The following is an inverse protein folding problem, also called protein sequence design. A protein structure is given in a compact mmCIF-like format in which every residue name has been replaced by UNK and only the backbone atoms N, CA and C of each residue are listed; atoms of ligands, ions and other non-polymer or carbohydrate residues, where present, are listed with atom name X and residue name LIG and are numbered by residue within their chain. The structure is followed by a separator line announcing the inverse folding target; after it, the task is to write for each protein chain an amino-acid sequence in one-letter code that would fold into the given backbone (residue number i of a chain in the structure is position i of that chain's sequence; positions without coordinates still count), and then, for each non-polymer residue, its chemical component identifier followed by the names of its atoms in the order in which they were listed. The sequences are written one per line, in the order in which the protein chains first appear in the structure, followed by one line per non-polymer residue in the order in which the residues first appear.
data_IF_721445633445
#
_entry.id   IF_721445633445
#
_cell.length_a   1.000
_cell.length_b   1.000
_cell.length_c   1.000
_cell.angle_alpha   90.00
_cell.angle_beta   90.00
_cell.angle_gamma   90.00
#
_symmetry.space_group_name_H-M   'P 1'
#
loop_
_entity.id
_entity.type
_entity.pdbx_description
1 polymer ?
#
# COMPACT_ATOMS: atom_id res chain seq x y z
N UNK A 1 -2.33 -9.46 -19.98
CA UNK A 1 -2.50 -10.29 -18.86
C UNK A 1 -2.91 -9.10 -17.69
N UNK A 2 -3.76 -8.85 -16.83
CA UNK A 2 -3.57 -8.39 -15.55
C UNK A 2 -2.95 -8.29 -14.55
N UNK A 3 -2.38 -7.31 -13.81
CA UNK A 3 -1.83 -7.59 -13.09
C UNK A 3 -2.67 -6.86 -12.05
N UNK A 4 -2.55 -7.66 -10.52
CA UNK A 4 -3.10 -7.01 -9.06
C UNK A 4 -2.39 -7.22 -8.16
N UNK A 5 -1.60 -6.10 -7.42
CA UNK A 5 -0.91 -5.86 -6.28
C UNK A 5 -2.16 -6.62 -4.92
N UNK A 6 -1.96 -7.74 -4.51
CA UNK A 6 -2.50 -7.93 -3.09
C UNK A 6 -1.59 -7.21 -1.77
N UNK A 7 -2.29 -6.24 -0.93
CA UNK A 7 -1.53 -5.99 -0.31
C UNK A 7 -2.14 -6.14 1.34
N UNK A 8 -1.16 -6.11 2.54
CA UNK A 8 -2.26 -5.85 3.68
C UNK A 8 -2.04 -3.97 4.53
N UNK A 9 -2.67 -3.58 5.01
CA UNK A 9 -2.64 -2.40 5.64
C UNK A 9 -2.72 -2.84 6.93
N UNK A 10 -1.44 -2.32 7.96
CA UNK A 10 -1.30 -2.58 9.41
C UNK A 10 -1.58 -1.25 9.96
N UNK A 11 -1.78 -1.18 11.48
CA UNK A 11 -2.14 -0.13 12.31
C UNK A 11 -0.28 0.30 12.83
N UNK A 12 0.77 -0.06 12.55
CA UNK A 12 2.15 0.79 12.67
C UNK A 12 2.05 1.84 11.97
N UNK A 13 3.14 2.86 13.15
CA UNK A 13 3.16 4.09 12.99
C UNK A 13 4.48 4.22 11.83
N UNK A 14 4.18 4.28 10.41
CA UNK A 14 4.88 4.54 9.44
C UNK A 14 5.77 5.61 9.21
N UNK A 15 6.87 5.45 9.43
CA UNK A 15 8.27 6.42 9.26
C UNK A 15 8.47 6.54 7.40
N UNK A 16 8.43 7.77 7.05
CA UNK A 16 8.77 8.16 5.58
C UNK A 16 10.18 7.75 5.50
N UNK A 17 9.97 6.69 4.61
CA UNK A 17 11.33 6.39 4.32
C UNK A 17 11.66 6.13 2.29
N UNK A 18 13.11 5.95 1.99
CA UNK A 18 13.29 5.94 0.15
C UNK A 18 13.13 4.59 0.68
N UNK A 19 12.80 3.73 -0.49
CA UNK A 19 12.36 2.91 -1.19
C UNK A 19 13.35 2.83 -2.80
N UNK A 20 13.62 0.88 -2.98
CA UNK A 20 13.54 1.19 -4.10
C UNK A 20 13.82 -0.09 -4.68
N UNK A 21 13.53 -0.54 -5.70
CA UNK A 21 13.65 -1.74 -6.82
C UNK A 21 14.67 -2.00 -7.26
N UNK A 22 15.18 -3.88 -7.11
CA UNK A 22 16.28 -4.32 -7.85
C UNK A 22 15.95 -5.36 -8.69
N UNK A 23 15.98 -5.10 -10.14
CA UNK A 23 15.10 -6.23 -11.09
C UNK A 23 16.55 -6.30 -12.04
N UNK A 24 17.31 -8.17 -11.73
CA UNK A 24 18.09 -8.22 -11.98
C UNK A 24 19.65 -7.73 -11.33
N UNK A 25 20.21 -6.59 -12.03
CA UNK A 25 21.67 -6.25 -11.74
C UNK A 25 21.11 -4.70 -11.97
N UNK A 26 20.19 -4.28 -11.93
CA UNK A 26 19.71 -2.91 -11.78
C UNK A 26 19.02 -2.75 -10.91
N UNK A 27 19.45 -1.22 -9.92
CA UNK A 27 18.56 -0.81 -9.00
C UNK A 27 17.95 0.34 -9.44
N UNK A 28 16.60 0.50 -9.24
CA UNK A 28 15.42 1.63 -9.97
C UNK A 28 15.31 2.25 -8.31
N UNK A 29 15.52 3.44 -8.11
CA UNK A 29 15.33 4.08 -6.63
C UNK A 29 13.87 5.15 -6.61
N UNK A 30 13.28 5.02 -6.16
CA UNK A 30 12.02 5.93 -5.62
C UNK A 30 12.51 7.59 -5.40
N UNK A 31 12.05 8.41 -6.24
CA UNK A 31 12.68 9.37 -6.16
C UNK A 31 11.88 10.76 -4.87
N UNK A 32 11.16 10.03 -4.36
CA UNK A 32 10.52 11.09 -3.33
C UNK A 32 10.39 8.98 -2.19
N UNK A 33 10.51 10.52 -1.00
CA UNK A 33 10.29 9.56 0.36
C UNK A 33 8.69 9.21 0.94
N UNK A 34 8.33 8.19 0.84
CA UNK A 34 6.79 7.62 1.07
C UNK A 34 6.81 6.60 2.13
N UNK A 35 5.39 7.17 3.19
CA UNK A 35 5.24 6.31 4.61
C UNK A 35 5.08 4.95 3.91
N UNK A 36 4.19 4.64 2.98
CA UNK A 36 3.61 3.22 2.54
C UNK A 36 4.44 2.64 1.80
N UNK A 37 4.35 0.99 1.92
CA UNK A 37 5.38 0.73 0.53
C UNK A 37 4.62 0.33 -0.66
N UNK A 38 3.14 0.34 -0.62
CA UNK A 38 1.89 0.21 -1.13
C UNK A 38 2.25 1.71 -2.57
N UNK A 39 2.10 2.66 -1.98
CA UNK A 39 2.48 3.89 -2.99
C UNK A 39 3.96 3.87 -3.21
N UNK A 40 4.83 3.31 -3.01
CA UNK A 40 6.09 3.05 -3.82
C UNK A 40 6.29 2.11 -4.80
N UNK A 41 5.54 0.70 -4.21
CA UNK A 41 5.38 -0.50 -5.47
C UNK A 41 4.60 0.24 -6.71
N UNK A 42 3.28 0.81 -6.55
CA UNK A 42 2.50 1.53 -7.38
C UNK A 42 3.36 2.66 -8.60
N UNK A 43 4.56 3.26 -7.66
CA UNK A 43 5.58 4.12 -8.75
C UNK A 43 6.36 3.28 -9.65
N UNK A 44 7.21 2.10 -8.60
CA UNK A 44 8.37 1.70 -8.86
C UNK A 44 8.24 0.16 -10.39
N UNK A 45 6.90 -0.01 -9.59
CA UNK A 45 6.71 -1.42 -10.79
C UNK A 45 6.21 -0.92 -12.64
N UNK A 46 5.56 0.29 -12.55
CA UNK A 46 5.65 0.19 -14.27
C UNK A 46 6.97 1.04 -14.67
N UNK A 47 8.00 1.31 -14.05
CA UNK A 47 9.72 1.65 -14.38
C UNK A 47 10.12 0.37 -15.12
N UNK A 48 9.80 -0.71 -14.41
CA UNK A 48 9.90 -2.45 -15.09
C UNK A 48 9.02 -3.22 -15.66
N UNK A 49 8.67 -2.35 -16.25
CA UNK A 49 6.92 -3.01 -17.33
C UNK A 49 6.39 -3.88 -16.65
N UNK A 50 6.32 -3.58 -15.36
CA UNK A 50 5.06 -4.36 -14.78
C UNK A 50 4.29 -3.44 -14.13
N UNK A 51 3.09 -2.81 -14.85
CA UNK A 51 1.46 -1.86 -15.12
C UNK A 51 0.80 -3.13 -13.85
N UNK A 52 0.27 -2.07 -12.89
CA UNK A 52 -0.56 -2.41 -12.21
C UNK A 52 -2.02 -2.18 -12.92
N UNK A 53 -2.67 -3.18 -13.02
CA UNK A 53 -4.68 -2.71 -13.34
C UNK A 53 -5.57 -2.55 -12.00
N UNK A 54 -5.14 -3.30 -10.93
CA UNK A 54 -5.64 -3.00 -9.61
C UNK A 54 -4.84 -3.38 -8.22
N UNK A 55 -5.13 -2.64 -7.34
CA UNK A 55 -4.11 -2.84 -5.96
C UNK A 55 -5.71 -3.21 -5.14
N UNK A 56 -5.30 -4.44 -4.38
CA UNK A 56 -6.21 -4.92 -3.39
C UNK A 56 -5.67 -4.71 -2.15
N UNK A 57 -6.40 -3.93 -1.05
CA UNK A 57 -5.59 -3.54 0.13
C UNK A 57 -6.73 -4.36 1.12
N UNK A 58 -6.26 -5.47 1.58
CA UNK A 58 -6.77 -5.96 3.03
C UNK A 58 -6.62 -5.07 4.31
N UNK A 59 -7.50 -4.57 4.99
CA UNK A 59 -7.85 -3.88 6.24
C UNK A 59 -8.82 -4.40 7.08
N UNK A 60 -8.16 -4.20 8.16
CA UNK A 60 -9.05 -4.42 9.18
C UNK A 60 -9.89 -3.35 9.99
N UNK A 61 -10.79 -2.81 10.70
CA UNK A 61 -11.49 -1.86 10.87
C UNK A 61 -10.34 -0.72 12.02
N UNK A 62 -9.37 -1.58 12.65
CA UNK A 62 -8.21 -0.66 13.30
C UNK A 62 -7.23 -0.08 12.08
N UNK A 63 -7.23 -0.92 11.70
CA UNK A 63 -5.75 -0.04 10.45
C UNK A 63 -6.72 0.88 9.53
N UNK A 64 -7.95 0.36 9.05
CA UNK A 64 -8.69 1.30 8.55
C UNK A 64 -8.42 3.08 9.34
N UNK A 65 -9.02 2.96 10.51
CA UNK A 65 -8.95 4.06 11.21
C UNK A 65 -7.63 4.80 11.69
N UNK A 66 -6.54 3.92 11.30
CA UNK A 66 -5.46 4.31 11.91
C UNK A 66 -4.52 4.41 10.38
N UNK A 67 -4.47 4.06 9.62
CA UNK A 67 -3.50 4.32 8.45
C UNK A 67 -4.31 4.12 7.11
N UNK A 68 -5.81 3.97 6.85
CA UNK A 68 -6.27 4.86 5.70
C UNK A 68 -6.66 5.51 5.39
N UNK A 69 -7.90 6.06 6.55
CA UNK A 69 -8.66 7.27 6.24
C UNK A 69 -7.28 8.81 6.73
N UNK A 70 -6.43 8.52 7.89
CA UNK A 70 -5.49 9.01 8.27
C UNK A 70 -4.27 8.63 8.25
N UNK A 71 -2.93 9.00 8.57
CA UNK A 71 -1.57 8.65 8.82
C UNK A 71 -1.44 8.46 10.93
N UNK A 72 -0.95 7.48 11.19
CA UNK A 72 -1.05 7.67 13.02
C UNK A 72 0.25 7.61 13.59
N UNK A 73 1.22 8.00 12.52
CA UNK A 73 2.10 8.76 12.87
C UNK A 73 2.27 10.44 13.21
N UNK A 74 1.97 11.13 13.99
CA UNK A 74 1.57 12.20 14.75
C UNK A 74 2.67 12.84 14.55
N UNK A 75 4.65 12.41 14.31
CA UNK A 75 5.27 12.87 13.84
C UNK A 75 5.35 13.57 12.66
N UNK A 76 4.54 13.48 11.45
CA UNK A 76 4.77 13.66 10.50
C UNK A 76 3.18 14.34 9.57
N UNK A 77 3.43 15.01 9.13
CA UNK A 77 1.86 16.05 8.78
C UNK A 77 2.08 15.25 7.25
N UNK A 78 1.25 14.29 7.38
CA UNK A 78 1.07 12.68 5.98
C UNK A 78 -0.48 12.49 5.66
N UNK A 79 -0.73 12.44 5.25
CA UNK A 79 -2.12 11.54 4.39
C UNK A 79 -2.20 10.09 4.96
N UNK A 80 -3.46 9.69 5.03
CA UNK A 80 -3.63 8.09 5.09
C UNK A 80 -3.28 7.63 3.62
N UNK A 81 -3.16 6.17 3.75
CA UNK A 81 -3.19 5.31 2.32
C UNK A 81 -3.98 5.76 1.07
N UNK A 82 -5.32 5.86 1.43
CA UNK A 82 -5.88 6.30 0.67
C UNK A 82 -5.68 7.69 0.05
N UNK A 83 -5.77 8.97 0.41
CA UNK A 83 -5.51 10.05 -0.40
C UNK A 83 -4.11 9.84 -0.82
N UNK A 84 -3.49 8.94 -0.34
CA UNK A 84 -1.97 9.17 -0.80
C UNK A 84 -2.02 8.18 -2.19
N UNK A 85 -3.30 6.88 -2.33
CA UNK A 85 -3.15 6.36 -3.82
C UNK A 85 -4.05 6.76 -4.86
N UNK A 86 -5.00 7.91 -4.06
CA UNK A 86 -5.68 8.62 -5.10
C UNK A 86 -4.96 9.65 -6.34
N UNK A 87 -3.76 10.11 -5.78
CA UNK A 87 -2.80 10.82 -6.99
C UNK A 87 -2.69 9.97 -8.16
N UNK A 88 -2.85 8.70 -8.30
CA UNK A 88 -2.97 7.52 -9.22
C UNK A 88 -4.14 7.75 -10.17
N UNK A 89 -5.15 7.86 -9.59
CA UNK A 89 -6.48 7.54 -10.08
C UNK A 89 -6.69 7.99 -11.61
N UNK A 90 -6.97 6.75 -12.40
CA UNK A 90 -6.92 6.55 -13.50
C UNK A 90 -6.00 5.24 -14.27
N UNK A 91 -4.92 5.45 -13.23
CA UNK A 91 -3.67 4.79 -14.07
C UNK A 91 -3.99 2.76 -12.97
N UNK A 92 -4.75 2.69 -12.62
CA UNK A 92 -5.48 1.55 -11.41
C UNK A 92 -6.61 1.72 -11.11
N UNK A 93 -7.26 0.34 -10.64
CA UNK A 93 -8.07 0.44 -9.36
C UNK A 93 -7.95 0.06 -8.25
N UNK A 94 -8.22 1.11 -7.27
CA UNK A 94 -7.88 0.67 -5.76
C UNK A 94 -9.30 0.05 -5.30
N UNK A 95 -9.14 -1.33 -4.61
CA UNK A 95 -10.19 -2.02 -3.72
C UNK A 95 -9.58 -2.27 -2.56
N UNK A 96 -10.50 -1.54 -1.46
CA UNK A 96 -10.39 -1.96 -0.42
C UNK A 96 -11.22 -3.08 0.44
N UNK A 97 -10.43 -4.22 0.62
CA UNK A 97 -11.47 -5.49 1.00
C UNK A 97 -11.07 -5.24 3.15
N UNK A 98 -12.69 -5.65 3.66
CA UNK A 98 -12.35 -5.26 4.86
C UNK A 98 -12.71 -6.79 5.86
N UNK A 99 -11.80 -7.16 6.70
CA UNK A 99 -11.23 -8.49 6.74
C UNK A 99 -11.19 -8.16 8.31
N UNK A 100 -11.18 -9.49 8.95
CA UNK A 100 -11.39 -9.65 10.35
C UNK A 100 -9.89 -9.60 11.01
N UNK A 101 -9.25 -9.33 12.43
CA UNK A 101 -8.28 -8.93 12.88
C UNK A 101 -7.33 -10.57 12.31
N UNK A 102 -7.86 -11.44 12.20
CA UNK A 102 -7.23 -13.13 12.42
C UNK A 102 -6.50 -13.18 13.45
N UNK A 103 -7.41 -12.71 14.70
CA UNK A 103 -7.08 -13.77 16.02
C UNK A 103 -7.12 -15.23 16.07
N UNK A 104 -8.12 -15.71 15.83
CA UNK A 104 -8.39 -17.03 15.37
C UNK A 104 -8.24 -17.71 14.29
N UNK A 105 -8.20 -18.89 13.96
CA UNK A 105 -8.19 -19.78 13.29
C UNK A 105 -9.11 -19.57 12.52
N UNK A 106 -10.58 -19.49 13.24
CA UNK A 106 -11.95 -18.98 11.90
C UNK A 106 -11.58 -18.11 11.41
N UNK A 107 -11.13 -16.81 11.98
CA UNK A 107 -11.10 -15.67 11.24
C UNK A 107 -9.72 -15.20 9.89
N UNK A 108 -8.67 -15.90 10.43
CA UNK A 108 -7.72 -16.25 9.62
C UNK A 108 -8.54 -17.54 7.75
N UNK A 109 -9.06 -18.15 8.31
CA UNK A 109 -10.27 -18.35 7.11
C UNK A 109 -11.09 -17.69 6.28
N UNK A 110 -11.37 -16.85 6.99
CA UNK A 110 -12.04 -15.41 6.37
C UNK A 110 -11.49 -14.59 5.24
N UNK A 111 -9.75 -14.62 5.56
CA UNK A 111 -9.26 -13.43 4.66
C UNK A 111 -8.93 -14.17 3.15
#
# INVERSE_FOLDING_TARGET
MARKLFSFLGTGKYEPCYYYLTVGNKKINDNNYRCYIQESLTNLLPKVDKQLDEIVIFITDEAWEANWIKNNNDKYVLPGLKNTLEKYKGEYTVTPVKIPSGESEQELWQI
#
